data_IF_759688144176
#
_entry.id   IF_759688144176
#
_cell.length_a   1.000
_cell.length_b   1.000
_cell.length_c   1.000
_cell.angle_alpha   90.00
_cell.angle_beta   90.00
_cell.angle_gamma   90.00
#
_symmetry.space_group_name_H-M   'P 1'
#
loop_
_entity.id
_entity.type
_entity.pdbx_description
1 polymer ?
#
# COMPACT_ATOMS: atom_id res chain seq x y z
N UNK A 1 -27.27 -19.66 -66.70
CA UNK A 1 -25.76 -19.04 -66.30
C UNK A 1 -25.64 -17.95 -65.03
N UNK A 2 -25.68 -18.55 -64.35
CA UNK A 2 -25.29 -17.11 -63.21
C UNK A 2 -24.35 -17.05 -62.57
N UNK A 3 -24.38 -15.21 -62.99
CA UNK A 3 -22.91 -14.45 -62.10
C UNK A 3 -22.74 -14.43 -60.82
N UNK A 4 -22.01 -14.99 -60.15
CA UNK A 4 -21.66 -14.52 -58.73
C UNK A 4 -20.88 -13.49 -58.25
N UNK A 5 -20.83 -12.76 -58.16
CA UNK A 5 -20.18 -11.39 -57.99
C UNK A 5 -19.38 -12.01 -56.46
N UNK A 6 -18.18 -12.00 -56.42
CA UNK A 6 -17.29 -11.97 -54.94
C UNK A 6 -17.18 -10.60 -54.09
N UNK A 7 -17.35 -10.50 -53.20
CA UNK A 7 -16.95 -9.04 -52.83
C UNK A 7 -15.54 -9.83 -52.01
N UNK A 8 -14.47 -9.17 -52.65
CA UNK A 8 -13.37 -9.56 -51.55
C UNK A 8 -13.24 -8.02 -50.40
N UNK A 9 -13.82 -8.44 -49.51
CA UNK A 9 -13.27 -7.95 -48.22
C UNK A 9 -11.76 -7.32 -48.25
N UNK A 10 -11.12 -6.23 -48.26
CA UNK A 10 -10.08 -6.27 -47.67
C UNK A 10 -9.92 -5.73 -46.16
N UNK A 11 -9.84 -6.63 -45.49
CA UNK A 11 -9.59 -6.07 -44.55
C UNK A 11 -7.80 -5.58 -44.20
N UNK A 12 -8.04 -4.58 -44.13
CA UNK A 12 -6.92 -3.47 -43.53
C UNK A 12 -6.39 -3.78 -41.79
N UNK A 13 -5.87 -4.69 -42.06
CA UNK A 13 -4.69 -4.65 -40.27
C UNK A 13 -3.83 -3.77 -40.59
N UNK A 14 -4.63 -2.37 -39.89
CA UNK A 14 -3.69 -1.52 -39.08
C UNK A 14 -3.32 -1.95 -37.73
N UNK A 15 -2.11 -2.76 -37.95
CA UNK A 15 -1.21 -2.64 -36.83
C UNK A 15 -0.60 -1.81 -36.30
N UNK A 16 -1.30 -1.33 -35.12
CA UNK A 16 -1.04 -0.21 -34.22
C UNK A 16 0.50 -1.26 -33.80
N UNK A 17 1.27 -0.99 -34.71
CA UNK A 17 2.73 -1.02 -34.09
C UNK A 17 3.34 0.37 -33.20
N UNK A 18 3.37 -0.29 -31.55
CA UNK A 18 3.63 0.85 -30.79
C UNK A 18 5.27 1.22 -31.50
N UNK A 19 4.95 2.77 -31.36
CA UNK A 19 6.27 3.43 -31.95
C UNK A 19 7.30 3.41 -30.45
N UNK A 20 8.21 2.49 -30.27
CA UNK A 20 9.55 2.41 -29.66
C UNK A 20 10.70 3.46 -29.13
N UNK A 21 9.66 4.63 -29.93
CA UNK A 21 10.62 5.83 -30.02
C UNK A 21 10.21 7.06 -29.28
N UNK A 22 8.70 7.30 -28.60
CA UNK A 22 8.17 7.91 -28.04
C UNK A 22 8.90 8.29 -26.45
N UNK A 23 10.10 8.43 -26.13
CA UNK A 23 10.70 8.88 -25.23
C UNK A 23 9.44 9.90 -24.74
N UNK A 24 8.86 9.72 -23.97
CA UNK A 24 7.66 10.53 -22.71
C UNK A 24 8.78 10.73 -21.96
N UNK A 25 9.73 11.78 -21.94
CA UNK A 25 10.61 12.82 -20.76
C UNK A 25 8.99 12.98 -19.28
N UNK A 26 9.33 12.61 -18.40
CA UNK A 26 8.26 12.86 -17.34
C UNK A 26 8.56 14.02 -17.09
N UNK A 27 7.46 14.61 -17.15
CA UNK A 27 7.08 16.18 -16.60
C UNK A 27 6.05 15.84 -15.08
N UNK A 28 7.14 16.48 -14.09
CA UNK A 28 6.36 17.19 -12.63
C UNK A 28 4.85 17.50 -13.05
N UNK A 29 4.26 17.10 -12.62
CA UNK A 29 2.78 18.09 -12.01
C UNK A 29 2.43 18.91 -11.80
N UNK A 30 2.32 19.91 -12.56
CA UNK A 30 2.44 21.52 -12.06
C UNK A 30 1.87 22.02 -10.44
N UNK A 31 1.40 20.80 -9.64
CA UNK A 31 0.61 20.89 -8.32
C UNK A 31 1.88 20.32 -7.72
N UNK A 32 3.17 19.74 -7.87
CA UNK A 32 3.99 19.17 -6.95
C UNK A 32 4.26 20.43 -6.56
N UNK A 33 4.68 20.17 -4.94
CA UNK A 33 5.61 21.61 -4.35
C UNK A 33 6.71 21.11 -4.50
N UNK A 34 7.67 22.07 -3.57
CA UNK A 34 9.12 21.77 -3.25
C UNK A 34 9.44 20.69 -2.60
N UNK A 35 10.22 19.29 -3.41
CA UNK A 35 10.65 18.16 -2.50
C UNK A 35 10.99 18.45 -1.31
N UNK A 36 10.88 17.42 0.05
CA UNK A 36 11.38 17.66 1.09
C UNK A 36 10.74 17.99 2.24
N UNK A 37 10.62 16.56 3.09
CA UNK A 37 9.54 16.81 4.18
C UNK A 37 9.68 18.15 5.06
N UNK A 38 9.40 18.33 5.64
CA UNK A 38 10.08 19.54 6.84
C UNK A 38 10.23 19.06 8.11
N UNK A 39 11.07 19.05 9.45
CA UNK A 39 11.77 18.25 10.39
C UNK A 39 10.57 18.11 11.58
N UNK A 40 9.16 18.42 11.50
CA UNK A 40 8.47 18.25 12.77
C UNK A 40 7.15 18.33 12.02
N UNK A 41 6.48 17.03 12.70
CA UNK A 41 4.98 17.10 12.35
C UNK A 41 3.95 18.47 12.18
N UNK A 42 4.18 19.23 12.91
CA UNK A 42 3.65 20.56 12.92
C UNK A 42 3.89 21.50 11.92
N UNK A 43 4.97 21.37 11.57
CA UNK A 43 5.29 21.80 10.02
C UNK A 43 4.95 21.20 8.95
N UNK A 44 4.86 20.01 9.33
CA UNK A 44 4.24 18.81 7.76
C UNK A 44 3.00 19.13 7.82
N UNK A 45 2.08 19.30 8.87
CA UNK A 45 0.79 19.39 8.83
C UNK A 45 0.13 20.92 8.57
N UNK A 46 1.11 21.74 8.49
CA UNK A 46 0.98 23.29 7.93
C UNK A 46 1.09 23.41 6.87
N UNK A 47 2.45 22.66 6.16
CA UNK A 47 2.66 22.17 4.88
C UNK A 47 1.38 21.83 3.98
N UNK A 48 0.78 21.09 4.25
CA UNK A 48 -0.38 19.79 3.92
C UNK A 48 -1.23 20.54 4.16
N UNK A 49 -1.96 21.67 4.69
CA UNK A 49 -3.24 21.68 5.20
C UNK A 49 -4.11 22.43 4.22
N UNK A 50 -3.77 23.29 2.94
CA UNK A 50 -4.31 23.83 1.66
C UNK A 50 -5.27 22.29 1.12
N UNK A 51 -4.14 21.50 1.04
CA UNK A 51 -5.21 20.12 0.04
C UNK A 51 -5.41 19.56 0.53
N UNK A 52 -5.53 19.11 2.07
CA UNK A 52 -5.92 17.67 2.87
C UNK A 52 -6.77 18.39 4.36
N UNK A 53 -6.91 19.78 4.54
CA UNK A 53 -7.46 20.50 5.62
C UNK A 53 -6.60 20.20 7.26
N UNK A 54 -7.02 20.35 8.04
CA UNK A 54 -6.07 20.01 9.67
C UNK A 54 -5.80 18.52 9.96
N UNK A 55 -4.90 18.16 10.41
CA UNK A 55 -4.91 16.88 11.13
C UNK A 55 -5.81 16.82 11.59
N UNK A 56 -6.49 15.72 11.72
CA UNK A 56 -7.15 15.36 13.11
C UNK A 56 -6.56 15.40 14.43
N UNK A 57 -7.22 15.78 15.20
CA UNK A 57 -6.43 14.81 16.67
C UNK A 57 -7.40 13.60 17.26
N UNK A 58 -6.42 12.79 17.49
CA UNK A 58 -6.93 11.24 17.66
C UNK A 58 -7.70 11.10 18.96
N UNK A 59 -8.68 10.36 19.29
CA UNK A 59 -9.44 10.46 20.24
C UNK A 59 -9.62 8.85 20.61
N UNK A 60 -8.69 8.15 21.17
CA UNK A 60 -8.49 7.11 21.35
C UNK A 60 -10.17 6.10 21.72
N UNK A 61 -10.20 6.63 22.20
CA UNK A 61 -12.04 6.57 22.99
C UNK A 61 -12.95 5.95 21.97
N UNK A 62 -13.03 7.05 20.30
CA UNK A 62 -13.41 7.05 19.15
C UNK A 62 -13.21 5.54 18.15
N UNK A 63 -12.24 5.27 18.42
CA UNK A 63 -11.68 4.48 17.11
C UNK A 63 -12.18 2.69 17.40
N UNK A 64 -13.15 2.67 16.20
CA UNK A 64 -13.62 1.53 15.78
C UNK A 64 -12.29 0.00 15.88
N UNK A 65 -12.71 -0.58 17.34
CA UNK A 65 -11.77 -1.79 17.05
C UNK A 65 -11.78 -2.74 15.73
N UNK A 66 -10.49 -3.41 15.62
CA UNK A 66 -10.64 -4.11 14.49
C UNK A 66 -11.14 -5.65 15.09
N UNK A 67 -12.26 -6.24 14.71
CA UNK A 67 -12.38 -7.73 15.00
C UNK A 67 -11.55 -8.49 14.65
N UNK A 68 -11.67 -9.72 15.60
CA UNK A 68 -10.19 -10.98 15.77
C UNK A 68 -11.46 -12.56 15.64
N UNK A 69 -11.73 -13.23 14.49
CA UNK A 69 -12.48 -14.12 14.95
C UNK A 69 -11.65 -15.54 14.62
N UNK A 70 -11.87 -16.84 15.23
CA UNK A 70 -11.96 -18.01 15.22
C UNK A 70 -13.07 -18.88 14.79
N UNK A 71 -13.44 -19.21 13.82
CA UNK A 71 -14.34 -20.48 13.47
C UNK A 71 -15.40 -19.06 13.20
N UNK A 72 -15.77 -17.84 13.11
CA UNK A 72 -16.30 -16.83 13.01
C UNK A 72 -16.96 -16.19 14.49
N UNK A 73 -16.29 -16.68 15.36
CA UNK A 73 -16.37 -16.08 16.73
C UNK A 73 -15.60 -14.98 16.90
N UNK A 74 -15.63 -13.61 17.25
CA UNK A 74 -15.08 -13.05 18.10
C UNK A 74 -14.38 -13.45 18.83
N UNK A 75 -12.81 -13.29 18.97
CA UNK A 75 -11.88 -13.61 20.35
C UNK A 75 -11.32 -12.34 20.51
N UNK A 76 -10.79 -12.28 21.79
CA UNK A 76 -9.53 -11.24 22.26
C UNK A 76 -8.11 -11.93 22.49
N UNK A 77 -7.38 -11.13 22.19
CA UNK A 77 -5.96 -11.34 23.01
C UNK A 77 -4.82 -11.41 21.94
N UNK A 78 -4.07 -12.31 21.71
CA UNK A 78 -2.56 -12.37 21.11
C UNK A 78 -2.77 -13.69 19.96
N UNK A 79 -2.62 -13.33 18.95
CA UNK A 79 -2.76 -14.99 17.85
C UNK A 79 -1.60 -14.43 17.04
N UNK A 80 -0.99 -15.93 16.30
CA UNK A 80 -0.08 -16.31 15.45
C UNK A 80 -1.37 -16.15 13.76
N UNK A 81 -0.77 -15.86 12.85
CA UNK A 81 -1.68 -16.42 11.14
C UNK A 81 -2.31 -17.84 11.41
N UNK A 82 -1.68 -18.58 11.66
CA UNK A 82 -2.37 -19.60 11.88
C UNK A 82 -3.93 -19.58 12.51
N UNK A 83 -3.72 -18.88 13.64
CA UNK A 83 -4.36 -19.13 14.95
C UNK A 83 -5.78 -18.41 14.38
N UNK A 84 -6.09 -17.77 13.35
CA UNK A 84 -7.03 -17.05 13.34
C UNK A 84 -7.61 -16.80 12.13
N UNK A 85 -9.04 -16.69 12.06
CA UNK A 85 -9.65 -16.44 10.35
C UNK A 85 -8.97 -15.13 9.50
N UNK A 86 -8.97 -13.94 10.19
CA UNK A 86 -8.29 -12.83 9.71
C UNK A 86 -7.22 -12.06 10.46
N UNK A 87 -6.04 -12.88 10.02
CA UNK A 87 -4.50 -12.21 10.51
C UNK A 87 -4.35 -10.81 9.87
N UNK A 88 -3.40 -10.36 10.12
CA UNK A 88 -3.08 -8.70 9.86
C UNK A 88 -1.80 -9.61 8.39
N UNK A 89 -1.29 -10.53 9.08
CA UNK A 89 -0.19 -11.06 7.38
C UNK A 89 1.19 -9.96 7.70
N UNK A 90 1.64 -8.73 8.64
CA UNK A 90 2.16 -7.48 7.97
C UNK A 90 3.17 -8.42 8.61
N UNK A 91 4.27 -8.52 8.24
CA UNK A 91 5.83 -8.94 8.49
C UNK A 91 5.87 -10.39 9.27
N UNK A 92 4.76 -11.21 9.11
CA UNK A 92 4.63 -12.23 10.27
C UNK A 92 4.92 -12.09 11.84
N UNK A 93 4.56 -11.36 11.67
CA UNK A 93 4.20 -10.30 13.08
C UNK A 93 2.52 -11.02 13.54
N UNK A 94 2.18 -11.29 15.08
CA UNK A 94 1.06 -11.81 15.96
C UNK A 94 0.17 -10.51 15.63
N UNK A 95 -1.34 -10.86 15.37
CA UNK A 95 -2.15 -10.30 15.30
C UNK A 95 -2.86 -9.97 16.89
N UNK A 96 -2.79 -8.98 17.16
CA UNK A 96 -3.76 -8.15 18.31
C UNK A 96 -4.45 -7.64 18.57
N UNK A 97 -5.58 -8.18 19.60
CA UNK A 97 -6.85 -7.77 19.98
C UNK A 97 -6.91 -6.02 20.26
N UNK A 98 -7.55 -5.06 20.55
CA UNK A 98 -7.67 -3.62 20.97
C UNK A 98 -6.70 -2.63 19.58
N UNK A 99 -6.27 -3.37 18.38
CA UNK A 99 -6.22 -2.49 16.93
C UNK A 99 -6.96 -2.44 16.67
N UNK A 100 -7.19 -0.64 16.31
CA UNK A 100 -8.16 -0.06 15.72
C UNK A 100 -8.17 1.18 14.70
N UNK A 101 -9.36 1.57 14.24
CA UNK A 101 -8.99 2.54 13.02
C UNK A 101 -9.95 3.64 13.13
N UNK A 102 -10.03 4.78 12.53
CA UNK A 102 -10.71 5.72 12.49
C UNK A 102 -10.71 6.04 11.02
N UNK A 103 -11.91 6.67 10.73
CA UNK A 103 -12.42 7.64 9.47
C UNK A 103 -12.59 8.94 9.60
N UNK A 104 -11.84 9.85 9.65
CA UNK A 104 -12.18 11.64 9.72
C UNK A 104 -12.84 11.96 8.18
N UNK A 105 -13.72 12.84 8.28
CA UNK A 105 -13.82 13.79 6.74
C UNK A 105 -12.88 14.65 7.15
N UNK A 106 -12.39 15.12 6.06
CA UNK A 106 -11.16 16.90 5.87
C UNK A 106 -11.86 17.90 6.40
N UNK A 107 -11.16 18.89 7.07
CA UNK A 107 -11.97 20.18 7.63
C UNK A 107 -11.35 21.44 7.66
N UNK A 108 -11.55 22.43 6.93
CA UNK A 108 -9.86 23.21 6.97
C UNK A 108 -10.45 24.08 8.45
N UNK A 109 -9.57 24.82 8.99
CA UNK A 109 -9.19 25.95 10.06
C UNK A 109 -10.72 26.92 10.28
N UNK A 110 -11.17 26.90 9.03
CA UNK A 110 -12.68 27.82 9.48
C UNK A 110 -13.70 27.04 9.39
N UNK A 111 -13.59 25.69 9.85
CA UNK A 111 -14.73 24.91 9.79
C UNK A 111 -15.53 23.86 8.80
N UNK A 112 -15.29 24.32 7.19
CA UNK A 112 -15.51 24.11 6.07
C UNK A 112 -15.16 22.58 5.53
N UNK A 113 -15.62 21.94 5.49
CA UNK A 113 -15.92 20.18 5.56
C UNK A 113 -14.73 20.17 4.13
N UNK A 114 -14.32 19.15 3.92
CA UNK A 114 -13.83 18.70 2.22
C UNK A 114 -14.24 17.18 2.40
N UNK A 115 -15.11 17.51 1.58
CA UNK A 115 -15.90 15.77 1.31
C UNK A 115 -14.85 14.24 0.79
N UNK A 116 -13.84 15.57 0.01
CA UNK A 116 -13.17 14.42 -0.80
C UNK A 116 -11.85 14.52 -0.36
N UNK A 117 -11.62 14.83 0.74
CA UNK A 117 -10.42 14.12 1.73
C UNK A 117 -10.74 13.30 3.07
N UNK A 118 -10.27 12.26 2.94
CA UNK A 118 -10.42 11.57 4.07
C UNK A 118 -8.89 11.51 4.99
N UNK A 119 -9.13 11.51 6.46
CA UNK A 119 -8.05 10.95 7.19
C UNK A 119 -8.06 9.82 7.82
N UNK A 120 -7.33 8.60 8.11
CA UNK A 120 -7.52 7.37 8.39
C UNK A 120 -6.20 7.55 9.54
N UNK A 121 -6.82 7.19 10.52
CA UNK A 121 -5.93 7.32 11.97
C UNK A 121 -5.87 5.16 12.39
N UNK A 122 -4.74 4.60 12.36
CA UNK A 122 -4.56 3.30 12.87
C UNK A 122 -3.74 3.28 13.91
N UNK A 123 -4.40 2.36 14.77
CA UNK A 123 -3.88 1.86 16.00
C UNK A 123 -3.43 0.59 16.21
N UNK A 124 -2.00 0.05 16.02
CA UNK A 124 -1.98 -0.73 15.65
C UNK A 124 -1.15 -1.33 17.00
N UNK A 125 -2.12 -2.42 17.90
CA UNK A 125 -1.83 -2.36 19.26
C UNK A 125 -0.93 -3.60 19.63
N UNK A 126 0.00 -3.64 20.62
CA UNK A 126 0.92 -4.36 21.29
C UNK A 126 0.53 -4.77 22.64
N UNK A 127 -0.18 -4.17 23.58
CA UNK A 127 -0.32 -3.99 24.93
C UNK A 127 -0.52 -4.93 25.35
N UNK A 128 -0.73 -4.98 27.21
CA UNK A 128 -1.01 -6.11 28.01
C UNK A 128 -1.74 -5.08 28.83
N UNK A 129 -2.44 -6.22 29.46
CA UNK A 129 -3.84 -5.29 30.72
C UNK A 129 -2.78 -4.29 31.40
N UNK A 130 -1.53 -4.24 31.44
CA UNK A 130 -1.26 -2.97 32.04
C UNK A 130 0.04 -2.20 31.69
N UNK A 131 0.38 -1.86 30.61
CA UNK A 131 1.18 -1.34 29.55
C UNK A 131 0.46 -1.13 28.40
N UNK A 132 0.48 0.23 27.69
CA UNK A 132 0.26 0.59 26.61
C UNK A 132 1.52 0.60 25.40
N UNK A 133 1.19 -0.38 24.41
CA UNK A 133 2.46 -0.68 23.69
C UNK A 133 1.78 -0.50 22.12
N UNK A 134 2.71 -0.05 21.06
CA UNK A 134 1.74 0.06 19.82
C UNK A 134 2.38 0.97 19.14
N UNK A 135 1.40 1.95 18.03
CA UNK A 135 2.07 2.87 17.41
C UNK A 135 1.05 3.17 16.40
N UNK A 136 0.44 4.78 16.53
CA UNK A 136 -0.73 4.97 15.59
C UNK A 136 -0.12 5.50 14.25
N UNK A 137 -0.68 5.58 13.17
CA UNK A 137 -0.43 6.02 12.08
C UNK A 137 -1.26 6.47 11.54
N UNK A 138 -1.26 7.92 10.63
CA UNK A 138 -1.73 8.71 10.38
C UNK A 138 -1.94 9.15 8.75
N UNK A 139 -3.15 8.48 7.83
CA UNK A 139 -2.83 9.02 6.73
C UNK A 139 -3.82 9.81 6.10
N UNK A 140 -3.25 10.86 5.42
CA UNK A 140 -4.45 11.90 5.21
C UNK A 140 -4.36 11.77 3.33
N UNK A 141 -5.76 11.36 2.49
CA UNK A 141 -6.02 11.45 1.51
C UNK A 141 -7.19 12.72 0.54
N UNK A 142 -6.80 13.42 -0.28
CA UNK A 142 -7.46 13.90 -1.33
C UNK A 142 -8.00 12.79 -2.66
N UNK A 143 -9.26 12.50 -2.60
CA UNK A 143 -10.03 11.40 -3.50
C UNK A 143 -9.71 12.19 -4.70
N UNK A 144 -9.69 13.35 -5.05
CA UNK A 144 -9.91 13.94 -6.39
C UNK A 144 -8.39 14.35 -6.86
N UNK A 145 -7.41 14.92 -6.03
CA UNK A 145 -6.07 15.43 -6.70
C UNK A 145 -4.95 14.27 -6.65
N UNK A 146 -5.61 13.24 -5.52
CA UNK A 146 -4.41 12.49 -5.51
C UNK A 146 -3.23 12.35 -4.24
N UNK A 147 -3.80 13.70 -3.49
CA UNK A 147 -2.96 14.33 -2.56
C UNK A 147 -2.70 13.47 -1.22
N UNK A 148 -1.11 12.96 -0.68
CA UNK A 148 -1.47 12.18 0.20
C UNK A 148 -0.43 12.69 1.49
N UNK A 149 -0.86 12.72 2.37
CA UNK A 149 0.09 12.59 3.77
C UNK A 149 0.16 11.84 4.43
N UNK A 150 1.62 11.28 4.89
CA UNK A 150 1.57 9.98 5.80
C UNK A 150 2.07 11.06 6.75
N UNK A 151 1.47 10.52 8.40
CA UNK A 151 2.51 10.85 10.22
C UNK A 151 2.49 9.10 10.27
N UNK A 152 3.86 8.95 10.99
CA UNK A 152 4.08 7.91 11.69
C UNK A 152 3.82 8.23 13.63
N UNK A 153 4.16 7.16 14.31
CA UNK A 153 3.87 7.37 15.81
C UNK A 153 5.87 7.59 15.78
N UNK A 154 5.87 8.28 16.57
CA UNK A 154 7.15 8.26 17.30
C UNK A 154 8.13 7.08 17.74
N UNK A 155 6.94 5.74 17.47
CA UNK A 155 7.53 4.41 18.22
C UNK A 155 8.39 3.89 17.37
N UNK A 156 8.14 4.62 15.35
CA UNK A 156 8.86 4.11 14.63
C UNK A 156 10.38 4.85 14.67
N UNK A 157 10.31 5.63 15.31
CA UNK A 157 11.88 6.53 15.86
C UNK A 157 12.85 5.45 17.15
N UNK A 158 11.87 4.42 17.67
CA UNK A 158 12.06 3.77 18.60
C UNK A 158 11.43 4.11 20.40
N UNK A 159 11.07 5.41 19.80
CA UNK A 159 10.22 6.44 21.35
C UNK A 159 9.05 5.83 21.66
N UNK A 160 8.80 5.13 22.68
CA UNK A 160 7.18 5.07 23.27
C UNK A 160 6.88 6.25 24.40
N UNK A 161 5.83 6.97 22.76
CA UNK A 161 5.12 7.90 23.22
C UNK A 161 3.83 7.65 23.72
N UNK A 162 2.70 6.68 23.45
CA UNK A 162 1.62 5.91 23.42
C UNK A 162 1.34 5.93 25.02
N UNK A 163 2.33 5.46 25.83
CA UNK A 163 1.89 5.35 27.59
C UNK A 163 1.66 6.67 27.56
N UNK A 164 2.19 7.35 27.61
CA UNK A 164 1.60 9.26 27.76
C UNK A 164 0.56 9.11 27.81
N UNK A 165 -0.31 8.94 26.98
CA UNK A 165 -1.61 9.49 26.56
C UNK A 165 -2.55 8.79 26.88
N UNK A 166 -2.45 7.25 27.00
CA UNK A 166 -3.55 6.20 27.35
C UNK A 166 -3.71 6.03 28.93
N UNK A 167 -5.20 6.49 28.78
CA UNK A 167 -5.63 6.91 30.40
C UNK A 167 -6.27 5.61 31.03
N UNK A 168 -6.16 4.50 30.45
CA UNK A 168 -6.87 2.98 30.76
C UNK A 168 -6.94 2.27 29.68
N UNK A 169 -6.96 1.26 29.78
CA UNK A 169 -6.81 -0.20 29.01
C UNK A 169 -7.63 -1.20 29.05
N UNK A 170 -8.66 -1.72 28.15
CA UNK A 170 -9.67 -2.46 28.36
C UNK A 170 -8.95 -3.95 29.16
N UNK A 171 -8.83 -4.70 30.07
CA UNK A 171 -8.21 -5.96 30.30
C UNK A 171 -8.60 -7.39 29.47
N UNK A 172 -9.93 -7.27 28.51
CA UNK A 172 -10.60 -8.09 27.79
C UNK A 172 -10.29 -8.13 26.33
N UNK A 173 -10.41 -6.76 26.05
CA UNK A 173 -10.15 -6.13 24.40
C UNK A 173 -8.56 -5.88 24.37
N UNK A 174 -7.68 -5.32 25.47
CA UNK A 174 -6.82 -4.70 25.33
C UNK A 174 -7.19 -2.89 24.78
N UNK A 175 -8.51 -2.80 24.31
CA UNK A 175 -8.51 -1.16 23.33
C UNK A 175 -8.89 -0.04 24.55
N UNK A 176 -8.42 0.80 23.72
CA UNK A 176 -7.20 1.89 24.58
C UNK A 176 -7.79 3.05 24.28
N UNK A 177 -7.92 3.42 25.49
CA UNK A 177 -9.18 5.00 26.11
C UNK A 177 -7.36 5.99 26.21
N UNK A 178 -7.91 7.36 25.76
CA UNK A 178 -7.31 8.48 26.00
C UNK A 178 -7.16 9.70 24.37
N UNK A 179 -6.53 10.18 24.50
CA UNK A 179 -6.23 11.71 23.59
C UNK A 179 -4.76 11.54 23.42
N UNK A 180 -4.37 11.73 21.80
CA UNK A 180 -3.03 11.90 21.19
C UNK A 180 -3.25 13.04 21.06
N UNK A 181 -2.01 14.32 21.07
CA UNK A 181 -1.62 15.38 21.16
C UNK A 181 -2.23 15.49 19.48
N UNK A 182 -2.84 16.53 18.83
CA UNK A 182 -2.95 17.51 17.55
C UNK A 182 -2.29 18.64 17.22
N UNK A 183 -2.22 19.02 16.16
CA UNK A 183 -1.70 20.11 15.69
C UNK A 183 -1.79 21.51 16.66
N UNK A 184 -2.72 21.51 16.79
CA UNK A 184 -3.33 22.28 18.01
C UNK A 184 -2.52 22.72 18.91
N UNK A 185 -1.50 21.63 19.07
CA UNK A 185 -0.81 21.54 20.62
C UNK A 185 0.67 21.03 20.04
N UNK A 186 1.36 21.95 19.39
CA UNK A 186 2.60 21.40 18.21
C UNK A 186 3.80 20.83 18.87
N UNK A 187 4.03 21.37 20.58
CA UNK A 187 5.09 20.64 21.18
C UNK A 187 4.69 19.27 21.49
N UNK A 188 3.65 19.12 21.71
CA UNK A 188 3.10 17.62 22.34
C UNK A 188 2.81 17.15 20.82
N UNK A 189 2.50 17.06 19.96
CA UNK A 189 2.03 16.51 18.63
C UNK A 189 3.69 16.27 17.94
N UNK A 190 4.40 17.18 17.60
CA UNK A 190 5.95 16.88 17.61
C UNK A 190 6.60 15.91 18.22
N UNK A 191 6.43 15.30 19.40
CA UNK A 191 6.95 14.42 20.31
C UNK A 191 6.31 12.70 19.59
N UNK A 192 4.62 13.50 19.43
CA UNK A 192 4.08 12.13 19.36
C UNK A 192 4.30 11.42 18.00
N UNK A 193 4.20 12.35 17.15
CA UNK A 193 4.17 12.17 15.45
C UNK A 193 5.43 12.26 14.84
N UNK A 194 6.12 12.05 14.02
CA UNK A 194 7.13 12.60 12.77
C UNK A 194 6.43 12.27 11.78
N UNK A 195 7.14 13.51 10.53
CA UNK A 195 7.10 13.34 8.93
C UNK A 195 7.87 11.87 8.72
N UNK A 196 7.54 11.32 7.73
CA UNK A 196 8.05 10.18 7.03
C UNK A 196 9.27 9.70 7.42
N UNK A 197 9.85 8.45 7.82
CA UNK A 197 11.31 8.40 7.97
C UNK A 197 11.68 7.63 7.03
N UNK A 198 11.24 7.44 6.28
CA UNK A 198 11.59 6.65 4.56
C UNK A 198 10.59 6.71 3.48
N UNK A 199 10.69 6.35 2.81
CA UNK A 199 9.45 6.31 1.23
C UNK A 199 8.61 5.50 1.61
N UNK A 200 7.30 5.65 2.14
CA UNK A 200 6.21 5.07 2.76
C UNK A 200 5.89 4.71 1.94
N UNK A 201 6.21 5.11 0.19
CA UNK A 201 5.45 4.43 -1.05
C UNK A 201 6.06 3.15 -1.51
N UNK A 202 7.00 2.75 -0.62
CA UNK A 202 7.57 1.33 -0.49
C UNK A 202 7.09 -0.06 -0.56
N UNK A 203 5.70 0.26 0.55
CA UNK A 203 4.42 -0.19 0.83
C UNK A 203 3.30 -0.04 0.73
N UNK A 204 3.05 1.40 -0.05
CA UNK A 204 1.91 2.04 0.10
C UNK A 204 1.93 2.28 -2.10
N UNK A 205 2.58 1.95 -3.09
CA UNK A 205 3.45 2.50 -4.11
C UNK A 205 2.03 2.73 -4.85
N UNK A 206 1.34 2.01 -4.69
CA UNK A 206 -0.27 1.46 -5.93
C UNK A 206 -1.27 2.18 -4.83
N UNK A 207 -1.51 2.45 -3.47
CA UNK A 207 -2.78 2.95 -3.28
C UNK A 207 -2.08 3.58 -1.64
N UNK A 208 -2.77 4.73 -1.11
CA UNK A 208 -2.39 5.70 0.38
C UNK A 208 -2.65 4.34 1.20
N UNK A 209 -3.61 3.28 1.67
CA UNK A 209 -4.12 2.48 2.14
C UNK A 209 -4.16 0.90 1.64
N UNK A 210 -3.54 0.09 2.78
CA UNK A 210 -2.98 -0.73 2.49
C UNK A 210 -4.12 -1.87 3.07
N UNK A 211 -4.52 -2.55 1.89
CA UNK A 211 -6.30 -3.48 2.74
C UNK A 211 -5.88 -5.53 2.29
N UNK A 212 -6.30 -5.98 3.33
CA UNK A 212 -6.55 -6.90 3.78
C UNK A 212 -7.96 -7.30 4.82
N UNK A 213 -7.97 -8.53 4.94
CA UNK A 213 -8.85 -8.93 5.40
C UNK A 213 -8.96 -8.36 6.95
N UNK A 214 -7.64 -8.34 7.87
CA UNK A 214 -7.56 -7.84 8.67
C UNK A 214 -8.10 -6.28 9.23
N UNK A 215 -7.57 -5.61 8.20
CA UNK A 215 -8.06 -4.01 7.72
C UNK A 215 -9.15 -4.05 7.63
N UNK A 216 -9.99 -4.61 7.12
CA UNK A 216 -11.51 -4.24 6.56
C UNK A 216 -12.18 -5.38 7.12
N UNK A 217 -11.81 -6.01 8.10
CA UNK A 217 -12.79 -6.29 9.41
C UNK A 217 -13.60 -4.71 9.96
N UNK A 218 -12.60 -4.44 10.37
CA UNK A 218 -13.12 -2.67 10.74
C UNK A 218 -14.78 -2.35 9.82
N UNK A 219 -15.58 -1.91 10.29
CA UNK A 219 -16.74 -1.20 9.55
C UNK A 219 -17.14 -0.24 10.22
N UNK A 220 -17.42 0.84 9.14
CA UNK A 220 -18.19 1.89 9.91
C UNK A 220 -19.58 1.19 10.46
N UNK A 221 -19.67 1.92 11.77
CA UNK A 221 -20.96 1.29 12.48
C UNK A 221 -22.48 1.38 12.03
N UNK A 222 -22.74 0.60 12.16
CA UNK A 222 -24.26 -0.01 11.20
C UNK A 222 -24.22 0.02 10.55
N UNK A 223 -23.06 -0.35 9.36
CA UNK A 223 -23.16 -1.07 8.24
C UNK A 223 -21.92 -2.22 7.86
N UNK A 224 -22.42 -2.73 6.98
CA UNK A 224 -20.83 -3.57 6.21
C UNK A 224 -19.99 -2.99 5.45
N UNK A 225 -19.97 -1.62 5.37
CA UNK A 225 -18.58 -0.92 4.69
C UNK A 225 -17.45 -0.57 5.63
N UNK A 226 -16.22 -1.33 4.89
CA UNK A 226 -15.15 -1.15 5.47
C UNK A 226 -14.94 0.35 6.05
N UNK A 227 -14.22 0.51 7.09
CA UNK A 227 -13.54 1.81 7.39
C UNK A 227 -12.80 2.45 6.41
N UNK A 228 -11.55 1.91 5.74
CA UNK A 228 -10.87 2.27 4.87
C UNK A 228 -11.71 2.38 3.28
N UNK A 229 -11.14 3.41 2.46
CA UNK A 229 -11.98 3.19 1.13
C UNK A 229 -11.42 2.77 0.10
N UNK A 230 -12.53 2.15 -0.08
CA UNK A 230 -11.61 1.60 -1.78
C UNK A 230 -11.00 1.94 -3.02
N UNK A 231 -10.12 2.00 -3.39
CA UNK A 231 -10.09 2.78 -4.27
C UNK A 231 -9.38 1.84 -5.81
N UNK A 232 -9.90 2.28 -6.96
CA UNK A 232 -9.68 1.77 -8.19
C UNK A 232 -7.93 1.88 -9.11
N UNK A 233 -8.14 1.18 -9.70
CA UNK A 233 -7.09 0.88 -10.90
C UNK A 233 -6.48 2.54 -11.17
N UNK A 234 -7.28 3.75 -11.42
CA UNK A 234 -6.98 5.06 -11.92
C UNK A 234 -7.27 5.83 -10.57
N UNK A 235 -7.28 5.47 -9.57
CA UNK A 235 -7.41 6.69 -7.97
C UNK A 235 -6.22 7.18 -8.58
N UNK A 236 -6.13 9.09 -7.99
CA UNK A 236 -4.98 9.66 -8.62
C UNK A 236 -4.14 9.22 -6.61
N UNK A 237 -2.56 9.45 -7.03
CA UNK A 237 -1.69 9.24 -5.93
C UNK A 237 -0.31 10.30 -6.15
N UNK A 238 0.28 10.60 -4.78
CA UNK A 238 1.17 11.72 -5.11
C UNK A 238 1.30 11.74 -3.50
N UNK A 239 2.34 12.01 -3.22
CA UNK A 239 3.38 12.18 -1.49
C UNK A 239 3.32 13.66 -1.39
N UNK A 240 2.85 14.39 -0.56
CA UNK A 240 3.24 15.75 -0.66
C UNK A 240 4.51 15.65 0.50
N UNK A 241 5.73 16.75 -0.39
CA UNK A 241 6.61 16.48 0.77
C UNK A 241 7.93 15.19 -0.12
N UNK A 242 7.05 14.15 -0.97
CA UNK A 242 7.78 13.43 -1.59
C UNK A 242 7.69 13.59 -3.27
N UNK A 243 8.49 14.44 -3.57
CA UNK A 243 8.24 14.92 -4.45
C UNK A 243 8.96 14.00 -5.51
N UNK A 244 10.45 14.12 -4.68
CA UNK A 244 11.60 13.10 -5.15
C UNK A 244 11.64 12.17 -4.54
N UNK A 245 10.63 11.43 -4.48
CA UNK A 245 9.60 9.37 -4.25
C UNK A 245 9.64 9.12 -5.47
N UNK A 246 10.42 7.37 -5.34
CA UNK A 246 10.22 6.44 -6.47
C UNK A 246 8.39 6.17 -6.28
N UNK A 247 7.66 7.30 -7.32
CA UNK A 247 6.43 7.39 -7.54
C UNK A 247 5.40 5.90 -8.52
N UNK A 248 6.65 5.39 -9.00
CA UNK A 248 6.35 4.50 -9.79
C UNK A 248 6.02 3.12 -9.83
N UNK A 249 4.89 2.95 -10.02
CA UNK A 249 4.44 1.43 -10.25
C UNK A 249 3.77 0.55 -11.31
N UNK A 250 4.03 -0.56 -11.49
CA UNK A 250 3.87 -1.51 -12.73
C UNK A 250 3.05 -1.37 -13.03
N UNK A 251 2.95 -1.85 -14.34
CA UNK A 251 1.42 -2.24 -15.57
C UNK A 251 1.95 -2.94 -16.03
N UNK A 252 0.78 -4.30 -16.91
CA UNK A 252 1.42 -4.71 -17.88
C UNK A 252 -0.82 -4.70 -18.61
N UNK A 253 -0.12 -4.81 -19.80
CA UNK A 253 -1.64 -4.70 -20.57
C UNK A 253 -1.98 -5.54 -20.49
N UNK A 254 -3.04 -5.96 -20.54
CA UNK A 254 -4.18 -7.54 -20.56
C UNK A 254 -4.22 -8.05 -19.25
N UNK A 255 -3.10 -7.67 -18.17
CA UNK A 255 -3.30 -8.18 -17.01
C UNK A 255 -4.25 -8.06 -16.20
N UNK A 256 -4.72 -9.03 -15.47
CA UNK A 256 -6.27 -8.98 -14.89
C UNK A 256 -5.89 -8.61 -13.63
N UNK A 257 -5.09 -8.65 -12.87
CA UNK A 257 -4.95 -8.25 -12.02
C UNK A 257 -5.07 -6.78 -11.31
N UNK A 258 -4.62 -5.88 -12.81
CA UNK A 258 -5.13 -4.22 -12.90
C UNK A 258 -6.34 -4.01 -13.35
N UNK A 259 -7.14 -4.98 -12.95
CA UNK A 259 -8.56 -4.43 -13.75
C UNK A 259 -9.38 -3.58 -12.65
N UNK A 260 -9.26 -3.91 -11.40
CA UNK A 260 -9.84 -3.48 -10.25
C UNK A 260 -8.67 -2.45 -9.27
N UNK A 261 -7.41 -3.12 -9.30
CA UNK A 261 -6.60 -2.20 -8.62
C UNK A 261 -5.23 -1.93 -8.88
N UNK A 262 -4.45 -1.01 -8.50
CA UNK A 262 -3.03 -1.34 -9.03
C UNK A 262 -2.11 -1.78 -7.69
N UNK A 263 -0.98 -2.45 -8.07
CA UNK A 263 -0.53 -3.72 -7.20
C UNK A 263 0.94 -2.63 -6.55
N UNK A 264 0.92 -2.77 -5.19
CA UNK A 264 2.42 -2.65 -5.02
C UNK A 264 3.11 -3.74 -4.63
N UNK A 265 4.27 -3.99 -4.91
CA UNK A 265 5.08 -5.13 -4.84
C UNK A 265 6.18 -5.32 -3.61
N UNK A 266 6.10 -4.04 -2.97
CA UNK A 266 6.86 -4.11 -1.88
C UNK A 266 5.53 -4.50 -0.44
N UNK A 267 4.45 -4.43 -1.31
CA UNK A 267 2.98 -4.64 -0.22
C UNK A 267 3.13 -5.98 -0.27
N UNK A 268 3.08 -6.57 -1.81
CA UNK A 268 2.87 -8.19 -1.63
C UNK A 268 4.26 -8.74 -0.45
N UNK A 269 5.38 -8.42 -0.95
CA UNK A 269 6.66 -9.19 -0.30
C UNK A 269 6.10 -9.29 1.00
N UNK A 270 5.61 -7.82 1.58
CA UNK A 270 5.49 -7.61 3.55
C UNK A 270 4.24 -8.90 3.67
N UNK A 271 3.64 -8.60 3.18
CA UNK A 271 2.10 -10.09 2.98
C UNK A 271 2.59 -11.63 3.10
N UNK A 272 3.33 -11.87 1.54
CA UNK A 272 3.71 -12.89 1.15
C UNK A 272 4.56 -13.19 2.69
N UNK A 273 6.15 -12.61 3.21
CA UNK A 273 6.47 -13.33 3.86
C UNK A 273 6.29 -12.98 5.27
N UNK A 274 4.84 -12.34 5.81
CA UNK A 274 3.57 -12.90 6.70
C UNK A 274 3.08 -14.30 6.72
N UNK A 275 2.95 -15.21 5.06
CA UNK A 275 2.53 -16.13 5.26
C UNK A 275 1.07 -16.20 3.94
N UNK A 276 0.74 -14.93 3.48
CA UNK A 276 -0.25 -14.70 2.67
C UNK A 276 -0.24 -15.44 1.58
N UNK A 277 -1.19 -15.69 1.30
CA UNK A 277 -1.26 -16.34 -0.39
C UNK A 277 -2.23 -15.73 -1.14
N UNK A 278 -1.78 -14.84 -2.13
CA UNK A 278 -2.46 -14.08 -2.97
C UNK A 278 -3.63 -14.92 -3.72
N UNK A 279 -3.20 -16.24 -4.22
CA UNK A 279 -3.93 -17.12 -4.88
C UNK A 279 -5.24 -17.88 -3.78
N UNK A 280 -5.19 -17.92 -2.79
CA UNK A 280 -6.33 -18.21 -1.49
C UNK A 280 -7.22 -17.12 -1.37
N UNK A 281 -6.85 -15.89 -1.48
CA UNK A 281 -7.74 -14.19 -1.10
C UNK A 281 -7.75 -13.96 -2.01
N UNK A 282 -7.58 -13.90 -3.27
CA UNK A 282 -7.49 -12.46 -4.41
C UNK A 282 -7.91 -13.44 -5.62
N UNK A 283 -9.01 -12.83 -6.51
CA UNK A 283 -10.09 -12.31 -6.43
C UNK A 283 -10.83 -12.62 -4.98
N UNK A 284 -11.25 -11.29 -4.51
CA UNK A 284 -12.37 -12.34 -3.14
C UNK A 284 -13.32 -12.99 -3.37
N UNK A 285 -13.82 -13.03 -4.66
CA UNK A 285 -15.14 -13.94 -4.51
C UNK A 285 -15.05 -15.20 -5.58
N UNK A 286 -13.81 -15.17 -5.81
CA UNK A 286 -13.10 -16.33 -6.84
C UNK A 286 -11.84 -16.66 -6.45
N UNK A 287 -11.69 -16.64 -5.49
CA UNK A 287 -9.92 -16.95 -4.89
C UNK A 287 -9.19 -17.77 -6.01
N UNK A 288 -8.03 -17.12 -6.60
CA UNK A 288 -7.15 -18.13 -7.49
C UNK A 288 -7.57 -18.30 -8.97
N UNK A 289 -8.85 -17.43 -9.34
CA UNK A 289 -9.11 -17.46 -10.96
C UNK A 289 -8.04 -16.58 -11.73
N UNK A 290 -7.35 -15.35 -10.72
CA UNK A 290 -6.52 -14.96 -11.56
C UNK A 290 -4.92 -15.69 -11.25
N UNK A 291 -4.82 -16.48 -11.38
CA UNK A 291 -3.15 -16.85 -10.62
C UNK A 291 -2.34 -16.75 -11.67
N UNK A 292 -3.10 -17.27 -13.46
CA UNK A 292 -1.70 -17.07 -14.14
C UNK A 292 -1.43 -15.50 -14.43
N UNK A 293 -2.72 -14.26 -14.16
CA UNK A 293 -2.32 -13.01 -14.32
C UNK A 293 -1.29 -12.95 -13.12
N UNK A 294 -1.90 -13.41 -11.57
CA UNK A 294 -0.64 -12.58 -10.39
C UNK A 294 1.12 -13.59 -11.15
N UNK A 295 1.02 -14.69 -11.39
CA UNK A 295 2.27 -15.61 -11.92
C UNK A 295 3.14 -14.48 -13.06
N UNK A 296 2.21 -14.05 -13.56
CA UNK A 296 2.66 -12.85 -15.20
C UNK A 296 3.20 -11.51 -14.09
N UNK A 297 2.23 -11.13 -13.50
CA UNK A 297 2.71 -9.99 -12.33
C UNK A 297 4.27 -10.15 -11.81
N UNK A 298 4.18 -11.21 -11.08
CA UNK A 298 5.28 -11.47 -10.47
C UNK A 298 6.29 -11.65 -11.19
N UNK A 299 6.65 -12.41 -12.01
CA UNK A 299 7.79 -12.78 -13.09
C UNK A 299 8.42 -11.23 -13.44
N UNK A 300 7.43 -10.30 -13.81
CA UNK A 300 7.13 -9.08 -14.31
C UNK A 300 8.20 -8.24 -13.51
N UNK A 301 7.86 -8.07 -11.98
CA UNK A 301 8.65 -7.36 -11.39
C UNK A 301 10.02 -8.15 -11.05
N UNK A 302 10.47 -9.48 -11.12
CA UNK A 302 11.40 -9.88 -10.74
C UNK A 302 12.39 -9.50 -12.17
N UNK A 303 11.75 -9.75 -13.34
CA UNK A 303 13.13 -9.16 -14.33
C UNK A 303 12.49 -7.83 -14.78
N UNK A 304 11.58 -6.94 -13.93
CA UNK A 304 11.63 -5.75 -14.19
C UNK A 304 10.71 -5.46 -15.58
N UNK A 305 9.83 -4.02 -15.84
CA UNK A 305 8.95 -3.91 -16.80
C UNK A 305 9.79 -3.95 -17.69
N UNK A 306 10.99 -2.74 -17.71
CA UNK A 306 11.52 -2.99 -19.73
C UNK A 306 11.84 -4.20 -20.10
N UNK A 307 12.14 -5.36 -19.01
CA UNK A 307 12.45 -6.72 -19.94
C UNK A 307 11.14 -7.87 -19.98
N UNK A 308 10.12 -7.02 -19.83
CA UNK A 308 9.00 -7.91 -20.20
C UNK A 308 7.92 -7.33 -21.33
N UNK A 309 7.66 -8.23 -21.83
CA UNK A 309 6.31 -7.56 -23.54
C UNK A 309 5.42 -7.23 -22.29
N UNK A 310 4.90 -5.72 -22.97
CA UNK A 310 3.96 -5.42 -22.57
C UNK A 310 3.70 -4.63 -21.29
N UNK A 311 4.79 -4.65 -20.48
CA UNK A 311 4.39 -4.38 -18.98
C UNK A 311 5.72 -2.75 -19.56
N UNK A 312 4.66 -2.09 -18.72
CA UNK A 312 5.63 -0.38 -18.42
C UNK A 312 6.14 0.00 -16.69
N UNK A 313 6.87 0.84 -16.50
CA UNK A 313 6.23 1.77 -15.56
C UNK A 313 5.47 2.79 -15.42
N UNK A 314 4.35 3.50 -14.71
CA UNK A 314 3.88 4.54 -14.84
C UNK A 314 4.14 4.91 -13.38
N UNK A 315 3.82 6.26 -13.46
CA UNK A 315 3.24 7.11 -12.28
C UNK A 315 1.70 7.55 -12.18
N UNK A 316 0.75 7.19 -11.19
CA UNK A 316 0.08 6.99 -10.85
C UNK A 316 -0.31 8.15 -11.28
N UNK A 317 -2.29 8.69 -11.64
CA UNK A 317 -2.72 9.82 -12.08
C UNK A 317 -2.60 10.92 -10.90
N UNK A 318 -2.51 12.11 -10.80
CA UNK A 318 -1.88 12.84 -10.04
C UNK A 318 -2.66 14.36 -10.18
N UNK A 319 -3.11 14.89 -9.51
CA UNK A 319 -3.86 16.73 -9.96
C UNK A 319 -4.74 16.49 -11.12
N UNK A 320 -5.35 16.15 -11.02
CA UNK A 320 -6.08 15.92 -12.29
C UNK A 320 -5.82 15.84 -13.34
N UNK A 321 -4.71 15.10 -13.52
CA UNK A 321 -3.57 14.60 -14.92
C UNK A 321 -3.80 13.08 -15.07
N UNK A 322 -4.06 12.49 -15.96
CA UNK A 322 -3.69 10.99 -16.26
C UNK A 322 -2.13 10.24 -15.98
N UNK A 323 -2.32 9.23 -15.61
CA UNK A 323 -1.14 8.15 -14.77
C UNK A 323 -0.16 8.67 -16.43
N UNK A 324 1.34 8.47 -16.14
CA UNK A 324 2.80 8.57 -16.96
C UNK A 324 2.98 7.99 -17.22
N UNK A 325 3.39 6.87 -18.56
CA UNK A 325 4.26 6.04 -18.77
C UNK A 325 5.40 6.75 -18.34
N UNK A 326 6.66 5.96 -17.82
CA UNK A 326 7.97 7.03 -17.71
C UNK A 326 9.15 5.60 -17.89
N UNK A 327 10.21 5.78 -18.13
CA UNK A 327 11.37 5.03 -18.92
C UNK A 327 12.09 5.09 -17.93
N UNK A 328 13.37 5.18 -18.85
CA UNK A 328 14.51 4.95 -17.87
C UNK A 328 15.24 6.14 -17.37
N UNK A 329 14.30 6.84 -17.71
CA UNK A 329 14.86 8.58 -17.87
C UNK A 329 14.13 9.24 -16.15
N UNK A 330 13.46 8.98 -15.78
CA UNK A 330 12.46 8.59 -14.51
C UNK A 330 13.94 9.53 -13.41
N UNK A 331 13.72 10.48 -12.92
CA UNK A 331 14.77 10.82 -11.70
C UNK A 331 14.72 10.13 -10.47
N UNK A 332 14.12 9.76 -9.70
CA UNK A 332 13.48 9.85 -8.92
C UNK A 332 13.23 8.08 -8.45
N UNK A 333 14.05 7.14 -9.41
CA UNK A 333 14.02 5.97 -9.11
C UNK A 333 14.83 5.29 -7.50
N UNK A 334 14.12 4.50 -7.09
CA UNK A 334 14.52 3.84 -5.66
C UNK A 334 15.04 2.74 -5.88
N UNK A 335 15.62 1.95 -4.94
CA UNK A 335 16.13 0.55 -5.20
C UNK A 335 14.83 -0.12 -5.04
N UNK A 336 13.95 -0.45 -3.97
CA UNK A 336 12.65 -0.99 -4.17
C UNK A 336 12.31 -1.41 -5.32
N UNK A 337 12.62 -0.46 -6.59
CA UNK A 337 11.60 -1.04 -7.75
C UNK A 337 12.69 -1.35 -9.05
N UNK A 338 14.30 -1.66 -8.39
CA UNK A 338 15.13 -2.09 -8.98
C UNK A 338 14.81 -3.69 -9.39
N UNK A 339 15.56 -4.36 -10.35
CA UNK A 339 15.13 -5.62 -10.64
C UNK A 339 15.70 -6.40 -9.96
N UNK A 340 14.63 -7.07 -9.49
CA UNK A 340 15.52 -7.92 -8.02
C UNK A 340 15.61 -7.38 -7.22
N UNK A 341 15.28 -6.45 -6.60
CA UNK A 341 15.71 -5.59 -5.26
C UNK A 341 14.52 -6.09 -4.14
N UNK A 342 15.13 -6.76 -3.32
CA UNK A 342 14.54 -6.97 -2.24
C UNK A 342 14.69 -5.87 -1.24
N UNK A 343 13.15 -5.68 -0.30
CA UNK A 343 13.33 -4.98 0.40
C UNK A 343 13.72 -5.31 2.04
N UNK A 344 15.37 -5.88 1.74
CA UNK A 344 15.79 -5.82 2.92
C UNK A 344 17.22 -4.36 3.11
N UNK A 345 17.14 -4.18 4.30
CA UNK A 345 18.05 -3.18 4.67
C UNK A 345 19.40 -3.07 4.27
N UNK A 346 19.94 -4.08 3.06
CA UNK A 346 21.15 -4.44 3.47
C UNK A 346 22.10 -4.69 1.80
N UNK A 347 20.91 -4.40 0.85
CA UNK A 347 21.34 -3.93 -0.64
C UNK A 347 21.65 -5.00 -1.43
N UNK A 348 20.95 -5.74 -2.03
CA UNK A 348 21.20 -6.68 -2.47
C UNK A 348 20.34 -7.45 -3.71
N UNK A 349 20.55 -7.12 -4.78
CA UNK A 349 19.96 -7.58 -6.11
C UNK A 349 19.37 -8.84 -6.39
N UNK A 350 18.13 -9.39 -7.06
CA UNK A 350 17.59 -10.51 -6.41
C UNK A 350 16.45 -11.54 -7.77
N UNK A 351 17.20 -12.37 -8.32
CA UNK A 351 16.33 -13.20 -8.98
C UNK A 351 15.80 -14.39 -8.27
N UNK A 352 15.62 -15.59 -8.99
CA UNK A 352 15.23 -16.79 -8.32
C UNK A 352 16.07 -17.03 -7.12
N UNK A 353 17.32 -17.42 -7.78
CA UNK A 353 18.27 -17.27 -6.96
C UNK A 353 18.67 -16.78 -5.48
N UNK A 354 17.73 -15.79 -5.50
CA UNK A 354 17.55 -15.07 -4.08
C UNK A 354 16.21 -15.33 -3.15
N UNK A 355 15.61 -15.81 -3.95
CA UNK A 355 14.77 -16.41 -2.94
C UNK A 355 15.19 -17.91 -2.33
N UNK A 356 14.76 -18.24 -1.06
CA UNK A 356 14.86 -19.57 -0.28
C UNK A 356 13.78 -20.68 -0.78
N UNK A 357 13.85 -21.35 0.12
CA UNK A 357 13.59 -22.67 -0.12
C UNK A 357 11.93 -22.37 -0.30
N UNK A 358 11.35 -22.16 0.66
CA UNK A 358 10.19 -21.52 0.86
C UNK A 358 9.42 -20.97 -0.51
N UNK A 359 10.31 -19.66 0.00
CA UNK A 359 9.38 -19.01 -1.33
C UNK A 359 9.95 -19.17 -2.87
N UNK A 360 11.17 -20.24 -3.11
CA UNK A 360 11.29 -20.53 -4.32
C UNK A 360 10.08 -21.72 -4.79
N UNK A 361 9.74 -22.71 -3.76
CA UNK A 361 8.55 -23.55 -3.91
C UNK A 361 6.66 -22.71 -4.27
N UNK A 362 6.63 -21.13 -3.67
CA UNK A 362 5.69 -20.89 -4.21
C UNK A 362 5.54 -20.29 -5.65
N UNK A 363 6.78 -20.27 -6.84
CA UNK A 363 6.61 -19.91 -7.80
C UNK A 363 7.40 -21.24 -8.40
N UNK A 364 6.64 -22.45 -8.74
CA UNK A 364 6.97 -23.48 -9.10
C UNK A 364 7.28 -23.45 -10.49
N UNK A 365 6.45 -22.67 -11.34
CA UNK A 365 6.19 -21.99 -12.32
C UNK A 365 6.93 -21.60 -13.61
N UNK A 366 7.78 -20.77 -12.25
CA UNK A 366 9.41 -20.16 -12.84
C UNK A 366 10.43 -20.22 -12.12
N UNK A 367 10.72 -20.38 -10.68
CA UNK A 367 11.59 -21.21 -10.10
C UNK A 367 11.48 -22.34 -9.48
N UNK A 368 12.78 -23.38 -9.79
CA UNK A 368 12.93 -24.64 -9.53
C UNK A 368 13.78 -24.43 -7.87
N UNK A 369 13.28 -25.21 -7.21
CA UNK A 369 14.47 -25.15 -5.75
C UNK A 369 15.61 -26.18 -5.94
N UNK A 370 16.63 -26.47 -6.55
CA UNK A 370 17.68 -27.37 -6.61
C UNK A 370 18.22 -27.23 -4.88
N UNK A 371 17.66 -28.37 -4.28
CA UNK A 371 17.73 -29.20 -3.29
C UNK A 371 19.24 -29.69 -3.13
N UNK A 372 20.37 -29.49 -4.12
CA UNK A 372 21.75 -29.85 -4.12
C UNK A 372 22.19 -28.47 -3.80
N UNK A 373 22.44 -27.81 -4.36
CA UNK A 373 23.31 -26.18 -4.55
C UNK A 373 22.47 -25.54 -3.41
N UNK A 374 21.29 -25.75 -2.55
CA UNK A 374 19.96 -25.07 -2.12
C UNK A 374 19.93 -23.57 -2.88
N UNK A 375 20.02 -23.47 -4.02
CA UNK A 375 19.78 -22.29 -4.69
C UNK A 375 18.34 -22.36 -5.58
N UNK A 376 17.64 -21.65 -5.47
CA UNK A 376 16.56 -21.19 -6.14
C UNK A 376 16.88 -21.12 -8.23
N UNK A 377 16.15 -21.72 -8.97
CA UNK A 377 16.78 -21.53 -10.16
C UNK A 377 15.84 -21.23 -11.41
N UNK A 378 15.94 -20.20 -12.40
CA UNK A 378 15.22 -19.96 -13.00
C UNK A 378 14.98 -20.88 -13.85
N UNK A 379 13.17 -21.22 -14.32
CA UNK A 379 13.22 -22.80 -15.08
C UNK A 379 13.20 -22.12 -16.60
N UNK A 380 13.01 -20.95 -16.87
CA UNK A 380 12.94 -20.52 -18.61
C UNK A 380 14.60 -20.83 -19.48
N UNK A 381 15.62 -20.64 -17.98
CA UNK A 381 16.79 -20.40 -19.08
C UNK A 381 17.50 -21.59 -19.23
N UNK A 382 16.95 -22.85 -19.53
CA UNK A 382 17.07 -23.87 -20.00
C UNK A 382 16.89 -24.43 -20.81
#
# INVERSE_FOLDING_TARGET
MTRYFIYLFLFCLFSCGRNENEVVTYVDPDCFGAPGFPSTASQYASMIESDLGIVPTIILDSLIEIPLYQNGIQVYGQFSSSEIDNPSYLGGKNTWSGSALQRYEGVKSDGTTLPHVVWIAFLRNTSTPSYASGSVQLIGYNEITGATAFFEGAEMAGIEVLQNYVTSIDPVTLGLKGTLPGPNNPAQFDQTFIPPPAQCVQCHQSDPFVTNDFINSAKIPNTDTPIIPHLDANSPFYVIGGEDWDMRTMHIEGNACFSCHRVGMGTLEVFNNGGYDVNQHMPPYTPGSLSDSYAELVYTWLNGADNSPNAVWIVPPACEKPAQIVGNDYPYKADFNSIGAKSDDDGKNGGCEDLDSLSCTQYPEYCNWNGTTNICENIFNK
#
